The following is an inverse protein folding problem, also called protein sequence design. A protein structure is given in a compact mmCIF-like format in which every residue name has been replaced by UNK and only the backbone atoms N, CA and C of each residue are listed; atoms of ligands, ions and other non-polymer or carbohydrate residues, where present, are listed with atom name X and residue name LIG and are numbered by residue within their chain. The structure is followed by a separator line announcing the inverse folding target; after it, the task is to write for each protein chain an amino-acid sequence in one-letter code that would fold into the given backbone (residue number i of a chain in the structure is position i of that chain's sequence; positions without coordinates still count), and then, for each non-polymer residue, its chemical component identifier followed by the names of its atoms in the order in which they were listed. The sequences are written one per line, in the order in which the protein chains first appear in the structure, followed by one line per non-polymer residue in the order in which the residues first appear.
data_IF_311224739173
#
_entry.id   IF_311224739173
#
_cell.length_a   1.000
_cell.length_b   1.000
_cell.length_c   1.000
_cell.angle_alpha   90.00
_cell.angle_beta   90.00
_cell.angle_gamma   90.00
#
_symmetry.space_group_name_H-M   'P 1'
#
loop_
_entity.id
_entity.type
_entity.pdbx_description
1 polymer ?
#
# COMPACT_ATOMS: atom_id res chain seq x y z
N UNK A 1 -0.42 -2.04 3.11
CA UNK A 1 0.04 -0.85 3.58
C UNK A 1 0.54 -0.24 5.52
N UNK A 2 -0.22 -1.34 6.20
CA UNK A 2 0.44 -0.40 7.54
C UNK A 2 1.82 -0.62 7.75
N UNK A 3 2.78 -2.20 7.14
CA UNK A 3 4.21 -2.32 6.77
C UNK A 3 4.76 -0.90 6.73
N UNK A 4 4.25 -0.43 5.95
CA UNK A 4 4.84 1.17 5.48
C UNK A 4 4.41 2.61 6.41
N UNK A 5 3.49 2.18 6.86
CA UNK A 5 3.18 3.22 7.54
C UNK A 5 4.50 3.24 8.97
N UNK A 6 4.69 2.20 8.98
CA UNK A 6 5.34 2.07 10.40
C UNK A 6 6.85 1.77 10.53
N UNK A 7 7.17 1.30 9.41
CA UNK A 7 8.47 1.10 9.15
C UNK A 7 9.58 2.54 8.29
N UNK A 8 8.56 3.69 7.71
CA UNK A 8 8.92 4.72 7.09
C UNK A 8 9.98 5.34 8.03
N UNK A 9 9.23 5.74 8.86
CA UNK A 9 9.94 6.68 10.06
C UNK A 9 11.33 5.86 10.46
N UNK A 10 11.75 4.52 11.07
CA UNK A 10 12.47 4.69 11.59
C UNK A 10 13.88 4.15 10.18
N UNK A 11 13.14 3.85 8.85
CA UNK A 11 14.18 3.61 8.12
C UNK A 11 14.86 5.32 7.46
N UNK A 12 14.05 6.70 7.59
CA UNK A 12 14.46 7.84 7.40
C UNK A 12 15.33 8.28 8.39
N UNK A 13 14.99 7.57 9.89
CA UNK A 13 15.89 8.38 11.36
C UNK A 13 17.22 7.77 11.05
N UNK A 14 17.05 6.69 10.63
CA UNK A 14 18.30 5.90 10.60
C UNK A 14 19.61 6.36 9.61
N UNK A 15 19.01 7.66 8.51
CA UNK A 15 20.36 8.68 7.97
C UNK A 15 20.35 9.53 8.10
N UNK A 16 19.01 10.57 8.37
CA UNK A 16 18.67 11.60 8.35
C UNK A 16 18.19 12.27 10.15
N UNK A 17 17.32 13.35 9.55
CA UNK A 17 16.79 14.33 10.68
C UNK A 17 15.43 14.31 10.56
N UNK A 18 14.41 14.52 11.62
CA UNK A 18 13.30 14.76 11.41
C UNK A 18 12.61 15.86 10.66
N UNK A 19 13.40 16.43 10.20
CA UNK A 19 13.05 17.52 9.71
C UNK A 19 12.75 16.92 7.92
N UNK A 20 13.67 16.04 7.37
CA UNK A 20 13.54 15.26 6.23
C UNK A 20 12.80 14.61 6.61
N UNK A 21 12.31 13.80 7.40
CA UNK A 21 11.11 12.54 7.30
C UNK A 21 9.92 13.94 6.74
N UNK A 22 9.51 14.49 8.25
CA UNK A 22 8.10 15.65 7.84
C UNK A 22 8.49 16.12 6.01
N UNK A 23 9.50 16.19 5.30
CA UNK A 23 9.63 16.48 3.81
C UNK A 23 9.03 15.21 3.30
N UNK A 24 9.89 14.12 2.96
CA UNK A 24 9.20 12.59 2.67
C UNK A 24 7.69 12.27 2.92
N UNK A 25 7.58 12.26 4.03
CA UNK A 25 6.05 12.06 4.70
C UNK A 25 4.91 13.09 3.75
N UNK A 26 5.42 14.97 3.56
CA UNK A 26 4.55 15.71 3.52
C UNK A 26 4.85 15.57 1.55
N UNK A 27 5.87 15.12 0.68
CA UNK A 27 5.79 14.45 -0.87
C UNK A 27 4.89 13.30 -1.13
N UNK A 28 4.95 12.80 0.19
CA UNK A 28 3.96 11.11 0.03
C UNK A 28 2.23 11.88 0.03
N UNK A 29 2.23 12.63 0.60
CA UNK A 29 0.67 13.12 1.02
C UNK A 29 0.14 13.70 -0.35
N UNK A 30 0.86 14.75 -0.93
CA UNK A 30 0.83 15.33 -1.78
C UNK A 30 0.65 14.49 -2.94
N UNK A 31 1.15 13.22 -3.23
CA UNK A 31 1.11 12.32 -3.70
C UNK A 31 -0.45 11.57 -3.80
N UNK A 32 -1.43 11.32 -2.16
CA UNK A 32 -2.42 11.11 -2.69
C UNK A 32 -3.65 11.93 -2.94
N UNK A 33 -3.41 13.66 -2.47
CA UNK A 33 -3.80 14.68 -3.11
C UNK A 33 -4.14 14.77 -4.27
N UNK A 34 -2.93 14.73 -5.18
CA UNK A 34 -3.05 14.53 -6.43
C UNK A 34 -3.41 13.49 -7.06
N UNK A 35 -3.61 12.43 -7.36
CA UNK A 35 -4.06 11.43 -7.57
C UNK A 35 -5.82 10.89 -7.07
N UNK A 36 -6.18 11.41 -5.71
CA UNK A 36 -7.46 12.46 -5.40
C UNK A 36 -8.05 12.68 -6.27
N UNK A 37 -7.57 13.75 -6.71
CA UNK A 37 -8.14 14.87 -7.15
C UNK A 37 -8.17 14.69 -9.15
N UNK A 38 -7.45 13.74 -9.60
CA UNK A 38 -7.83 12.95 -10.59
C UNK A 38 -8.62 12.13 -11.11
N UNK A 39 -8.36 11.39 -9.73
CA UNK A 39 -10.18 10.54 -9.66
C UNK A 39 -11.16 11.16 -9.74
N UNK A 40 -11.19 12.25 -9.15
CA UNK A 40 -12.17 12.92 -8.71
C UNK A 40 -13.00 13.67 -10.16
N UNK A 41 -12.48 14.19 -10.75
CA UNK A 41 -12.41 14.78 -11.90
C UNK A 41 -12.23 13.77 -12.92
N UNK A 42 -12.05 13.26 -13.32
CA UNK A 42 -11.57 11.78 -14.34
C UNK A 42 -12.92 10.69 -14.12
N UNK A 43 -12.75 10.20 -13.16
CA UNK A 43 -13.42 9.10 -12.58
C UNK A 43 -12.93 7.99 -13.22
N UNK A 44 -13.47 6.46 -13.02
CA UNK A 44 -13.05 4.99 -13.48
C UNK A 44 -14.31 4.74 -14.14
N UNK A 45 -14.01 4.99 -15.55
CA UNK A 45 -15.02 4.73 -16.40
C UNK A 45 -15.61 3.09 -16.54
N UNK A 46 -14.69 2.13 -16.75
CA UNK A 46 -14.66 0.56 -16.79
C UNK A 46 -13.05 -0.16 -16.26
N UNK A 47 -13.74 -1.64 -16.23
CA UNK A 47 -12.41 -2.11 -15.84
C UNK A 47 -11.78 -2.13 -14.57
N UNK A 48 -12.34 -2.00 -13.61
CA UNK A 48 -12.33 -1.76 -11.98
C UNK A 48 -11.34 -2.83 -11.14
N UNK A 49 -11.87 -4.49 -12.12
CA UNK A 49 -10.70 -5.35 -11.53
C UNK A 49 -9.21 -4.87 -12.19
N UNK A 50 -9.59 -4.85 -13.51
CA UNK A 50 -7.93 -5.10 -13.62
C UNK A 50 -7.13 -3.13 -13.60
N UNK A 51 -7.78 -2.48 -12.67
CA UNK A 51 -7.53 -0.96 -12.61
C UNK A 51 -6.71 -1.68 -10.90
N UNK A 52 -7.48 -2.32 -10.34
CA UNK A 52 -7.32 -2.89 -9.43
C UNK A 52 -6.04 -3.59 -8.98
N UNK A 53 -5.78 -4.53 -9.82
CA UNK A 53 -4.31 -5.37 -9.93
C UNK A 53 -3.63 -4.95 -10.63
N UNK A 54 -3.47 -3.56 -11.20
CA UNK A 54 -2.36 -2.55 -11.47
C UNK A 54 -2.11 -1.68 -10.78
N UNK A 55 -2.65 -0.90 -9.98
CA UNK A 55 -2.59 -0.43 -8.84
C UNK A 55 -1.80 -1.04 -7.57
N UNK A 56 -2.40 -2.41 -7.23
CA UNK A 56 -1.20 -3.02 -6.31
C UNK A 56 0.15 -3.46 -6.49
N UNK A 57 -0.16 -4.05 -8.27
CA UNK A 57 1.29 -4.31 -9.23
C UNK A 57 2.21 -2.70 -8.35
N UNK A 58 1.72 -1.42 -9.22
CA UNK A 58 2.83 -0.31 -9.37
C UNK A 58 2.83 -0.27 -7.27
N UNK A 59 2.04 -0.45 -6.90
CA UNK A 59 2.24 0.05 -5.37
C UNK A 59 3.13 -0.73 -4.60
N UNK A 60 3.23 -2.06 -5.25
CA UNK A 60 4.01 -3.25 -4.41
C UNK A 60 5.70 -2.65 -5.13
N UNK A 61 5.73 -2.34 -6.07
CA UNK A 61 6.65 -2.31 -6.91
C UNK A 61 7.59 -0.90 -6.45
N UNK A 62 6.44 0.37 -5.88
CA UNK A 62 6.74 1.53 -5.36
C UNK A 62 7.55 1.57 -3.85
N UNK A 63 6.89 0.56 -3.21
CA UNK A 63 7.11 0.83 -1.51
C UNK A 63 8.32 -0.24 -1.75
N UNK A 64 8.86 -1.67 -2.44
CA UNK A 64 9.88 -2.13 -2.53
C UNK A 64 10.96 -0.86 -3.35
N UNK A 65 10.34 -0.43 -4.06
CA UNK A 65 11.96 0.63 -4.70
C UNK A 65 12.24 2.18 -3.02
N UNK A 66 10.92 2.09 -2.35
CA UNK A 66 11.14 2.61 -1.25
C UNK A 66 12.33 2.35 -0.20
N UNK A 67 12.11 0.88 0.04
CA UNK A 67 13.33 0.68 0.43
C UNK A 67 14.68 0.19 -0.04
N UNK A 68 14.81 0.29 -1.23
CA UNK A 68 16.49 -0.29 -1.93
C UNK A 68 17.62 0.58 -1.54
N UNK A 69 17.12 1.97 -1.52
CA UNK A 69 18.47 2.79 -0.81
C UNK A 69 18.26 4.17 0.03
N UNK A 70 18.90 4.15 0.96
CA UNK A 70 18.65 5.36 1.88
C UNK A 70 19.37 6.34 1.44
N UNK A 71 18.19 7.14 0.30
CA UNK A 71 18.13 8.39 -0.16
C UNK A 71 16.90 9.16 -0.28
N UNK A 72 16.96 10.50 0.15
CA UNK A 72 15.47 11.09 0.37
C UNK A 72 15.21 11.31 -1.31
N UNK A 73 15.84 11.40 -2.19
CA UNK A 73 14.66 11.77 -3.70
C UNK A 73 14.29 10.61 -4.01
N UNK A 74 14.70 9.36 -3.82
CA UNK A 74 14.35 7.95 -3.80
C UNK A 74 13.35 7.49 -2.82
N UNK A 75 13.26 8.05 -1.86
CA UNK A 75 11.88 7.57 -1.02
C UNK A 75 10.93 8.73 -1.25
N UNK A 76 11.30 9.98 -1.47
CA UNK A 76 10.49 11.05 -2.07
C UNK A 76 9.73 10.51 -3.30
N UNK A 77 10.10 9.97 -4.37
CA UNK A 77 9.89 9.72 -5.76
C UNK A 77 8.98 8.55 -5.44
N UNK A 78 9.45 7.46 -4.59
CA UNK A 78 8.56 6.29 -4.33
C UNK A 78 7.45 6.36 -3.45
N UNK A 79 7.76 6.74 -2.64
CA UNK A 79 6.49 7.14 -1.16
C UNK A 79 5.67 8.07 -2.55
N UNK A 80 5.74 9.12 -3.33
CA UNK A 80 5.05 9.93 -3.83
C UNK A 80 3.76 8.95 -4.44
N UNK A 81 4.90 8.13 -5.63
CA UNK A 81 3.79 7.14 -6.30
C UNK A 81 3.42 6.22 -5.94
N UNK A 82 4.10 5.29 -4.56
CA UNK A 82 2.77 4.43 -3.65
C UNK A 82 1.83 5.45 -3.02
N UNK A 83 1.92 6.40 -2.52
CA UNK A 83 0.23 6.81 -1.89
C UNK A 83 -0.41 7.49 -3.32
N UNK A 84 0.00 7.97 -4.64
CA UNK A 84 -0.64 8.04 -5.47
C UNK A 84 -1.71 7.10 -5.76
N UNK A 85 -1.07 5.62 -5.72
CA UNK A 85 -1.63 4.60 -5.76
C UNK A 85 -3.03 4.42 -4.81
N UNK A 86 -3.05 4.41 -3.54
CA UNK A 86 -4.20 5.05 -2.69
C UNK A 86 -5.92 4.67 -2.96
N UNK A 87 -6.08 6.05 -3.94
CA UNK A 87 -7.16 6.47 -4.44
C UNK A 87 -8.04 5.30 -5.13
N UNK A 88 -7.01 4.99 -6.20
CA UNK A 88 -7.29 3.99 -7.23
C UNK A 88 -7.71 2.64 -6.64
N UNK A 89 -6.98 2.27 -5.78
CA UNK A 89 -7.13 0.71 -5.32
C UNK A 89 -8.07 1.13 -4.19
N UNK A 90 -8.75 1.84 -3.42
CA UNK A 90 -9.81 2.18 -2.90
C UNK A 90 -10.98 2.32 -3.28
N UNK A 91 -10.78 3.33 -4.41
CA UNK A 91 -12.51 3.50 -4.91
C UNK A 91 -12.70 2.25 -6.65
N UNK A 92 -11.29 1.67 -6.70
CA UNK A 92 -11.98 0.18 -7.32
C UNK A 92 -12.51 -1.08 -5.89
N UNK A 93 -11.80 -1.17 -4.50
CA UNK A 93 -12.40 -1.95 -3.62
C UNK A 93 -14.00 -2.03 -3.82
N UNK A 94 -14.13 -0.30 -3.33
CA UNK A 94 -15.62 0.44 -2.90
C UNK A 94 -16.29 0.13 -4.07
N UNK A 95 -16.15 0.26 -5.43
CA UNK A 95 -17.16 -0.08 -6.20
C UNK A 95 -17.39 -1.19 -6.55
N UNK A 96 -16.45 -1.87 -6.50
CA UNK A 96 -16.92 -3.82 -6.39
C UNK A 96 -17.45 -4.30 -5.53
N UNK A 97 -17.04 -3.70 -4.15
CA UNK A 97 -17.74 -4.39 -2.83
C UNK A 97 -19.61 -3.67 -3.11
N UNK A 98 -19.51 -3.04 -3.67
CA UNK A 98 -20.70 -2.27 -3.77
C UNK A 98 -21.67 -2.40 -4.59
N UNK A 99 -20.97 -2.69 -6.21
CA UNK A 99 -22.25 -3.84 -7.03
C UNK A 99 -22.27 -5.07 -6.93
N UNK A 100 -21.50 -5.99 -5.95
CA UNK A 100 -21.52 -7.15 -5.82
C UNK A 100 -22.09 -7.35 -4.63
N UNK A 101 -22.69 -6.87 -3.94
CA UNK A 101 -23.11 -6.95 -2.14
C UNK A 101 -24.44 -6.38 -2.52
N UNK A 102 -25.27 -7.37 -2.22
CA UNK A 102 -27.26 -6.32 -2.19
C UNK A 102 -27.17 -5.34 -1.11
N UNK A 103 -27.95 -4.49 -0.93
CA UNK A 103 -27.92 -3.06 -0.67
C UNK A 103 -28.99 -3.45 1.07
N UNK A 104 -29.17 -4.71 1.34
CA UNK A 104 -29.47 -5.40 2.46
C UNK A 104 -28.53 -5.31 3.62
N UNK A 105 -27.48 -6.15 2.84
CA UNK A 105 -26.67 -6.32 3.71
C UNK A 105 -25.12 -5.42 3.59
N UNK A 106 -25.18 -4.06 2.78
CA UNK A 106 -24.12 -3.68 2.67
C UNK A 106 -23.43 -3.25 4.22
N UNK A 107 -23.96 -2.73 4.90
CA UNK A 107 -23.71 -2.48 6.49
C UNK A 107 -23.31 -3.40 6.95
N UNK A 108 -23.21 -4.97 7.15
CA UNK A 108 -22.99 -6.08 7.69
C UNK A 108 -21.43 -6.22 6.58
N UNK A 109 -21.31 -6.41 5.66
CA UNK A 109 -20.26 -6.15 4.91
C UNK A 109 -19.45 -5.56 5.15
N UNK A 110 -19.69 -4.03 5.32
CA UNK A 110 -18.73 -2.84 5.42
C UNK A 110 -18.30 -3.20 6.80
N UNK A 111 -18.83 -3.38 7.44
CA UNK A 111 -18.22 -3.43 9.30
C UNK A 111 -17.16 -4.51 8.91
N UNK A 112 -18.01 -6.06 8.75
CA UNK A 112 -16.65 -6.64 8.26
C UNK A 112 -15.29 -6.71 7.57
N UNK A 113 -15.40 -5.87 6.53
CA UNK A 113 -14.12 -5.27 5.59
C UNK A 113 -13.35 -4.74 6.56
N UNK A 114 -14.27 -3.36 7.61
CA UNK A 114 -13.41 -2.64 8.35
C UNK A 114 -12.53 -3.52 9.63
N UNK A 115 -13.49 -4.29 10.00
CA UNK A 115 -12.93 -5.18 10.74
C UNK A 115 -11.71 -6.09 10.44
N UNK A 116 -12.06 -6.42 9.36
CA UNK A 116 -10.31 -7.62 9.11
C UNK A 116 -9.86 -6.41 8.60
N UNK A 117 -10.08 -5.85 7.83
CA UNK A 117 -8.70 -4.56 7.38
C UNK A 117 -7.76 -3.99 8.94
N UNK A 118 -8.33 -3.54 10.07
CA UNK A 118 -8.21 -3.23 11.49
C UNK A 118 -7.42 -4.08 11.95
N UNK A 119 -7.67 -5.54 11.75
CA UNK A 119 -6.89 -7.13 12.47
C UNK A 119 -5.81 -6.57 11.40
N UNK A 120 -5.83 -6.81 9.92
CA UNK A 120 -4.86 -6.85 9.20
C UNK A 120 -3.53 -5.51 9.39
N UNK A 121 -4.49 -4.71 9.87
CA UNK A 121 -3.04 -3.28 10.42
C UNK A 121 -2.54 -3.96 12.17
N UNK A 122 -3.11 -4.24 12.83
CA UNK A 122 -2.71 -4.69 13.97
C UNK A 122 -1.61 -5.64 13.90
N UNK A 123 -1.91 -7.02 13.17
CA UNK A 123 -0.66 -8.18 12.56
C UNK A 123 0.69 -7.63 12.35
N UNK A 124 0.14 -6.47 11.09
CA UNK A 124 1.43 -6.06 10.09
C UNK A 124 2.13 -4.77 11.21
N UNK A 125 1.49 -4.31 11.80
CA UNK A 125 1.85 -3.69 12.93
C UNK A 125 2.96 -4.08 13.87
N UNK A 126 2.48 -5.16 14.65
CA UNK A 126 3.31 -5.92 15.26
C UNK A 126 4.14 -7.26 14.70
N UNK A 127 4.11 -7.59 13.44
CA UNK A 127 4.86 -8.43 12.88
C UNK A 127 5.97 -7.54 12.47
N UNK A 128 5.74 -6.48 11.79
CA UNK A 128 7.16 -5.38 11.28
C UNK A 128 8.09 -5.03 12.11
N UNK A 129 7.83 -4.66 13.43
CA UNK A 129 8.83 -4.14 14.52
C UNK A 129 9.58 -5.59 14.78
N UNK A 130 9.05 -6.63 14.87
CA UNK A 130 9.95 -7.84 15.20
C UNK A 130 10.77 -8.08 14.10
N UNK A 131 10.43 -8.55 13.14
CA UNK A 131 10.79 -8.87 11.76
C UNK A 131 12.12 -8.18 11.35
N UNK A 132 11.69 -6.09 11.60
CA UNK A 132 12.54 -5.69 11.13
C UNK A 132 13.85 -5.38 12.35
N UNK A 133 13.48 -5.78 13.57
CA UNK A 133 14.72 -5.71 14.89
C UNK A 133 15.39 -7.07 14.76
N UNK A 134 14.83 -8.76 14.17
CA UNK A 134 15.11 -9.85 13.79
C UNK A 134 16.18 -9.81 12.60
N UNK A 135 15.66 -8.98 11.62
CA UNK A 135 16.74 -9.22 10.21
C UNK A 135 17.79 -7.87 10.74
N UNK A 136 17.91 -7.09 11.58
CA UNK A 136 18.88 -5.67 12.29
C UNK A 136 20.08 -6.54 12.65
N UNK A 137 19.19 -7.32 13.98
CA UNK A 137 20.26 -8.21 14.69
C UNK A 137 20.85 -9.81 13.93
N UNK A 138 20.72 -10.26 13.00
CA UNK A 138 21.10 -10.90 11.94
C UNK A 138 21.83 -10.65 11.20
N UNK A 139 21.95 -9.20 10.32
CA UNK A 139 22.42 -8.52 10.30
C UNK A 139 23.56 -7.36 10.14
N UNK A 140 23.66 -7.75 11.72
CA UNK A 140 24.62 -6.87 11.93
C UNK A 140 24.51 -5.43 11.83
N UNK A 141 23.46 -4.51 11.56
CA UNK A 141 23.22 -3.70 10.60
C UNK A 141 22.18 -2.94 11.75
N UNK A 142 21.72 -1.56 11.14
CA UNK A 142 21.20 -0.06 11.35
C UNK A 142 19.51 -1.54 12.02
N UNK A 143 18.40 -0.77 12.33
CA UNK A 143 17.02 -0.96 12.49
C UNK A 143 16.70 -0.65 11.20
N UNK A 144 16.47 0.93 10.87
CA UNK A 144 16.42 1.31 9.54
C UNK A 144 16.78 0.38 8.14
N UNK A 145 17.71 0.08 8.22
CA UNK A 145 17.91 -1.47 7.14
C UNK A 145 17.45 -2.56 7.60
N UNK A 146 17.21 -3.21 8.73
CA UNK A 146 16.18 -4.24 8.96
C UNK A 146 14.37 -4.00 8.26
N UNK A 147 14.59 -2.58 8.79
CA UNK A 147 13.04 -2.29 8.25
C UNK A 147 13.01 -2.06 6.96
N UNK A 148 14.38 -1.24 6.11
CA UNK A 148 14.20 -1.52 4.48
C UNK A 148 13.98 -2.92 3.76
N UNK A 149 14.94 -4.45 4.70
CA UNK A 149 14.51 -5.44 3.69
C UNK A 149 13.02 -5.47 3.77
N UNK A 150 12.34 -5.87 5.33
CA UNK A 150 11.10 -6.17 5.81
C UNK A 150 9.98 -4.89 4.58
N UNK A 151 10.45 -3.45 4.53
CA UNK A 151 9.34 -3.00 3.16
C UNK A 151 9.72 -3.81 2.04
N UNK A 152 11.12 -4.15 1.55
CA UNK A 152 10.80 -4.58 0.15
C UNK A 152 10.30 -5.86 0.63
N UNK A 153 10.51 -6.85 1.01
CA UNK A 153 9.74 -8.09 1.19
C UNK A 153 8.42 -8.03 1.34
N UNK A 154 7.90 -6.97 2.16
CA UNK A 154 5.92 -6.85 1.93
C UNK A 154 5.68 -6.09 0.91
N UNK A 155 6.56 -5.14 -0.29
CA UNK A 155 6.77 -4.63 -1.34
C UNK A 155 6.37 -6.04 -2.38
N UNK A 156 7.27 -6.96 -2.68
CA UNK A 156 7.22 -8.40 -3.40
C UNK A 156 6.24 -8.81 -3.11
N UNK A 157 5.56 -9.14 -1.72
CA UNK A 157 4.55 -9.98 -1.69
C UNK A 157 2.88 -9.14 -2.15
N UNK A 158 2.96 -8.05 -2.38
CA UNK A 158 1.73 -7.47 -2.36
C UNK A 158 2.14 -7.16 -4.29
N UNK A 159 3.24 -7.52 -4.79
CA UNK A 159 3.26 -7.50 -6.31
C UNK A 159 2.14 -8.76 -6.78
N UNK A 160 2.71 -10.17 -6.15
CA UNK A 160 2.56 -11.38 -6.08
C UNK A 160 0.87 -11.60 -5.57
N UNK A 161 0.28 -10.89 -5.09
CA UNK A 161 -0.93 -10.86 -4.70
C UNK A 161 -1.34 -10.37 -6.16
N UNK A 162 -1.30 -8.65 -6.42
CA UNK A 162 -1.76 -8.59 -7.11
C UNK A 162 -1.93 -9.48 -8.70
N UNK A 163 -0.48 -10.16 -8.89
CA UNK A 163 -0.93 -10.42 -10.13
C UNK A 163 -1.44 -12.28 -10.14
N UNK A 164 -1.53 -12.87 -8.33
CA UNK A 164 -2.82 -13.55 -8.39
C UNK A 164 -3.95 -13.31 -8.18
N UNK A 165 -4.51 -11.94 -8.16
CA UNK A 165 -5.92 -11.24 -8.43
C UNK A 165 -5.76 -11.39 -9.79
N UNK A 166 -4.99 -10.70 -10.54
CA UNK A 166 -5.32 -10.59 -11.99
C UNK A 166 -5.39 -11.64 -12.51
N UNK A 167 -4.88 -13.45 -12.17
CA UNK A 167 -5.06 -14.30 -12.69
C UNK A 167 -6.58 -15.24 -12.14
N UNK A 168 -7.09 -14.51 -11.33
CA UNK A 168 -8.58 -15.28 -10.75
C UNK A 168 -9.52 -15.13 -11.57
N UNK A 169 -9.87 -15.97 -12.56
CA UNK A 169 -11.33 -15.46 -13.18
C UNK A 169 -12.28 -14.72 -12.42
N UNK A 170 -12.72 -15.33 -10.91
CA UNK A 170 -13.58 -15.03 -10.03
C UNK A 170 -13.49 -13.38 -10.07
N UNK A 171 -12.41 -12.37 -10.04
CA UNK A 171 -12.75 -11.00 -9.96
C UNK A 171 -13.11 -10.17 -11.23
N UNK A 172 -12.77 -10.97 -12.55
CA UNK A 172 -13.04 -10.56 -13.86
C UNK A 172 -14.57 -10.90 -13.80
N UNK A 173 -15.08 -11.70 -13.20
CA UNK A 173 -17.02 -11.87 -12.97
C UNK A 173 -17.38 -11.25 -12.23
N UNK A 174 -16.76 -10.49 -11.29
CA UNK A 174 -17.24 -9.31 -10.54
C UNK A 174 -17.45 -7.96 -11.31
N UNK A 175 -17.16 -8.18 -12.68
CA UNK A 175 -17.10 -6.64 -13.18
C UNK A 175 -18.41 -6.84 -14.13
N UNK A 176 -18.38 -8.67 -14.90
CA UNK A 176 -19.47 -8.21 -16.03
C UNK A 176 -20.71 -8.72 -15.34
N UNK A 177 -21.16 -8.69 -14.52
CA UNK A 177 -22.45 -8.52 -13.72
C UNK A 177 -23.31 -7.35 -13.89
N UNK A 178 -23.06 -6.69 -14.72
CA UNK A 178 -23.53 -5.46 -15.07
C UNK A 178 -23.92 -5.41 -16.87
#
# INVERSE_FOLDING_TARGET
MGTFQILAEPMVLDFSDSTTLGIVETVCACGMLVSSLILGIKGIKSGYAKVLSISLAFSGVTMAAFGLKQNVYLMCAAGFLFFATLPFTNNCLDYLARTNIPDEKQGRAWGLIGFLSQLGYVVAYGLSGVLADGLAGKLERSVGIGSAYVVMISGGLLVLTAIALSLMSSVKELEGKN
#
